data_IF_535304599480
#
_entry.id   IF_535304599480
#
_cell.length_a   1.000
_cell.length_b   1.000
_cell.length_c   1.000
_cell.angle_alpha   90.00
_cell.angle_beta   90.00
_cell.angle_gamma   90.00
#
_symmetry.space_group_name_H-M   'P 1'
#
loop_
_entity.id
_entity.type
_entity.pdbx_description
1 polymer ?
#
# COMPACT_ATOMS: atom_id res chain seq x y z
N UNK A 1 -14.12 -1.37 -10.38
CA UNK A 1 -13.32 -0.88 -9.64
C UNK A 1 -12.71 0.29 -10.47
N UNK A 2 -12.36 0.67 -11.66
CA UNK A 2 -11.86 1.59 -12.30
C UNK A 2 -12.76 2.91 -12.09
N UNK A 3 -13.79 2.59 -13.02
CA UNK A 3 -15.08 3.91 -12.11
C UNK A 3 -15.12 4.21 -10.17
N UNK A 4 -14.67 3.22 -9.22
CA UNK A 4 -15.10 4.36 -8.58
C UNK A 4 -13.68 4.78 -8.02
N UNK A 5 -12.57 3.90 -8.64
CA UNK A 5 -11.29 4.82 -8.52
C UNK A 5 -11.63 6.96 -9.10
N UNK A 6 -12.30 6.69 -10.63
CA UNK A 6 -12.65 7.65 -11.25
C UNK A 6 -13.66 8.32 -10.79
N UNK A 7 -14.52 7.85 -9.92
CA UNK A 7 -15.56 8.69 -9.31
C UNK A 7 -15.20 9.23 -7.71
N UNK A 8 -14.42 8.78 -7.34
CA UNK A 8 -13.67 9.60 -6.38
C UNK A 8 -12.48 9.87 -6.11
N UNK A 9 -12.23 11.21 -7.60
CA UNK A 9 -11.03 11.52 -7.49
C UNK A 9 -10.35 11.84 -7.86
N UNK A 10 -9.86 10.14 -8.16
CA UNK A 10 -8.32 8.96 -8.78
C UNK A 10 -8.22 9.43 -9.62
N UNK A 11 -6.76 9.87 -10.10
CA UNK A 11 -6.14 9.94 -11.78
C UNK A 11 -4.79 9.63 -12.21
N UNK A 12 -4.25 9.82 -12.98
CA UNK A 12 -2.65 9.38 -13.17
C UNK A 12 -2.17 10.33 -13.33
N UNK A 13 -2.72 11.74 -12.96
CA UNK A 13 -2.09 12.85 -13.27
C UNK A 13 -1.37 13.42 -11.97
N UNK A 14 -1.87 12.84 -10.61
CA UNK A 14 -1.54 13.60 -9.65
C UNK A 14 -1.27 12.09 -8.85
N UNK A 15 -0.07 11.89 -8.71
CA UNK A 15 0.50 10.42 -8.21
C UNK A 15 0.23 10.26 -6.55
N UNK A 16 -0.26 11.50 -5.85
CA UNK A 16 -0.63 11.16 -4.49
C UNK A 16 -2.37 10.36 -4.21
N UNK A 17 -3.02 10.90 -5.55
CA UNK A 17 -4.09 10.14 -5.93
C UNK A 17 -4.13 9.24 -7.06
N UNK A 18 -3.32 8.41 -6.68
CA UNK A 18 -3.21 7.36 -7.55
C UNK A 18 -4.55 6.04 -7.53
N UNK A 19 -4.94 5.80 -8.67
CA UNK A 19 -5.60 4.84 -8.81
C UNK A 19 -5.00 3.29 -7.60
N UNK A 20 -6.40 2.77 -6.78
CA UNK A 20 -5.61 1.85 -5.71
C UNK A 20 -6.70 0.46 -5.62
N UNK A 21 -6.32 -0.39 -6.27
CA UNK A 21 -6.01 -1.66 -5.71
C UNK A 21 -6.12 -2.58 -4.56
N UNK A 22 -7.09 -3.80 -4.49
CA UNK A 22 -6.61 -4.21 -3.25
C UNK A 22 -5.65 -5.61 -3.78
N UNK A 23 -4.37 -5.95 -3.02
CA UNK A 23 -4.15 -7.26 -3.32
C UNK A 23 -4.78 -8.21 -2.74
N UNK A 24 -5.03 -9.33 -4.14
CA UNK A 24 -6.11 -9.87 -4.21
C UNK A 24 -5.38 -11.32 -3.65
N UNK A 25 -4.38 -12.05 -4.38
CA UNK A 25 -3.57 -13.04 -3.94
C UNK A 25 -2.63 -12.65 -2.58
N UNK A 26 -2.75 -14.21 -1.40
CA UNK A 26 -1.49 -13.53 -0.51
C UNK A 26 -0.92 -15.28 -0.70
N UNK A 27 -0.75 -16.45 -1.83
CA UNK A 27 0.68 -17.32 -1.87
C UNK A 27 1.43 -16.63 -2.79
N UNK A 28 2.68 -16.59 -2.67
CA UNK A 28 3.73 -16.08 -4.10
C UNK A 28 4.33 -16.88 -3.45
N UNK A 29 4.63 -17.94 -3.01
CA UNK A 29 5.96 -19.09 -2.88
C UNK A 29 5.69 -20.64 -3.51
N UNK A 30 4.18 -21.03 -3.79
CA UNK A 30 3.40 -21.96 -4.07
C UNK A 30 4.37 -21.96 -5.65
N UNK A 31 4.74 -22.88 -6.21
CA UNK A 31 5.06 -22.88 -7.55
C UNK A 31 4.10 -22.68 -8.84
N UNK A 32 3.02 -23.68 -8.33
CA UNK A 32 1.42 -23.46 -8.92
C UNK A 32 0.31 -22.92 -8.18
N UNK A 33 -0.46 -21.85 -9.08
CA UNK A 33 -1.26 -21.40 -8.50
C UNK A 33 -2.62 -22.20 -8.45
N UNK A 34 -3.22 -22.75 -7.82
CA UNK A 34 -4.74 -23.12 -7.41
C UNK A 34 -5.79 -21.73 -7.75
N UNK A 35 -6.44 -21.27 -8.83
CA UNK A 35 -7.41 -20.47 -8.52
C UNK A 35 -8.75 -20.84 -7.64
N UNK A 36 -9.01 -22.60 -7.84
CA UNK A 36 -10.19 -22.60 -7.10
C UNK A 36 -9.68 -22.98 -5.50
N UNK A 37 -8.49 -22.90 -5.22
CA UNK A 37 -8.48 -22.96 -3.45
C UNK A 37 -8.89 -21.48 -3.08
N UNK A 38 -9.60 -21.30 -2.05
CA UNK A 38 -9.94 -20.51 -1.49
C UNK A 38 -8.75 -19.44 -0.54
N UNK A 39 -8.17 -20.22 -0.04
CA UNK A 39 -7.10 -20.07 0.98
C UNK A 39 -5.67 -18.85 -0.16
N UNK A 40 -5.91 -18.84 -1.53
CA UNK A 40 -5.18 -18.29 -2.19
C UNK A 40 -5.04 -16.79 -2.21
N UNK A 41 -6.68 -16.68 -1.82
CA UNK A 41 -6.94 -15.38 -1.78
C UNK A 41 -6.91 -14.59 -0.66
N UNK A 42 -6.27 -13.22 -0.63
CA UNK A 42 -6.65 -12.54 0.31
C UNK A 42 -8.56 -11.70 1.14
N UNK A 43 -8.59 -12.23 2.70
CA UNK A 43 -9.81 -11.67 3.17
C UNK A 43 -9.93 -10.18 2.63
N UNK A 44 -10.62 -9.90 1.77
CA UNK A 44 -11.22 -8.33 1.41
C UNK A 44 -11.93 -8.00 2.00
N UNK A 45 -12.68 -8.37 3.17
CA UNK A 45 -13.37 -8.00 4.14
C UNK A 45 -12.27 -7.04 5.58
N UNK A 46 -11.21 -7.07 5.66
CA UNK A 46 -10.23 -6.82 6.21
C UNK A 46 -8.84 -5.34 5.74
N UNK A 47 -8.96 -4.59 6.27
CA UNK A 47 -7.32 -3.65 5.63
C UNK A 47 -6.41 -4.77 5.85
N UNK A 48 -5.14 -4.52 5.11
CA UNK A 48 -4.13 -4.88 4.99
C UNK A 48 -3.43 -5.07 6.24
N UNK A 49 -3.52 -3.82 6.98
CA UNK A 49 -2.87 -3.45 8.47
C UNK A 49 -3.82 -4.81 9.44
N UNK A 50 -4.44 -4.85 9.53
CA UNK A 50 -5.55 -6.03 10.19
C UNK A 50 -5.24 -7.37 9.75
N UNK A 51 -4.34 -7.67 8.88
CA UNK A 51 -4.57 -8.99 7.85
C UNK A 51 -3.42 -9.99 8.85
N UNK A 52 -2.37 -9.22 10.06
CA UNK A 52 -1.95 -9.60 11.17
C UNK A 52 -1.96 -9.02 12.22
N UNK A 53 -2.64 -10.19 12.96
CA UNK A 53 -3.21 -10.48 14.33
C UNK A 53 -2.17 -9.72 15.33
N UNK A 54 -1.06 -9.93 15.30
CA UNK A 54 0.53 -9.86 16.14
C UNK A 54 0.06 -8.32 16.21
N UNK A 55 0.42 -7.52 15.21
CA UNK A 55 0.63 -6.20 14.64
C UNK A 55 -0.83 -5.78 14.78
N UNK A 56 -1.94 -6.13 14.62
CA UNK A 56 -3.31 -5.38 14.69
C UNK A 56 -3.36 -5.15 16.34
N UNK A 57 -3.06 -6.09 17.13
CA UNK A 57 -2.90 -5.90 18.89
C UNK A 57 -2.25 -4.99 18.98
N UNK A 58 -0.64 -4.94 18.84
CA UNK A 58 -0.15 -3.99 18.95
C UNK A 58 -0.66 -2.55 18.57
N UNK A 59 -1.17 -2.00 17.56
CA UNK A 59 -1.58 -1.03 16.90
C UNK A 59 -3.22 -1.06 17.63
N UNK A 60 -3.67 -1.25 18.16
CA UNK A 60 -4.79 -1.28 19.23
C UNK A 60 -4.25 -0.89 20.36
N UNK A 61 -3.09 -1.29 21.42
CA UNK A 61 -2.24 -1.07 22.49
C UNK A 61 -2.08 0.23 22.01
N UNK A 62 -1.42 0.95 20.91
CA UNK A 62 -0.89 1.99 21.17
C UNK A 62 -2.10 3.06 20.51
N UNK A 63 -3.16 2.78 19.87
CA UNK A 63 -4.18 3.77 19.96
C UNK A 63 -5.36 4.14 21.40
N UNK A 64 -5.05 2.93 22.19
CA UNK A 64 -5.90 3.07 23.59
C UNK A 64 -5.15 3.54 24.60
N UNK A 65 -3.77 3.79 23.88
CA UNK A 65 -2.61 4.27 25.23
C UNK A 65 -1.83 5.64 24.64
N UNK A 66 -2.64 6.58 23.38
CA UNK A 66 -2.85 7.46 23.03
C UNK A 66 -2.95 8.47 24.06
N UNK A 67 -1.81 9.47 24.12
CA UNK A 67 -1.35 10.59 25.35
C UNK A 67 -1.21 12.30 24.56
N UNK A 68 -1.51 11.74 23.15
CA UNK A 68 -1.10 13.04 22.42
C UNK A 68 -2.31 14.11 21.63
N UNK A 69 -2.36 15.29 21.97
CA UNK A 69 -3.58 16.43 21.83
C UNK A 69 -4.25 16.14 20.18
N UNK A 70 -3.66 14.70 19.95
CA UNK A 70 -4.39 14.19 18.32
C UNK A 70 -5.39 13.68 18.35
N UNK A 71 -6.75 13.03 17.17
CA UNK A 71 -7.01 11.98 17.54
C UNK A 71 -6.17 10.42 17.01
N UNK A 72 -6.76 10.26 18.20
CA UNK A 72 -5.92 8.77 17.99
C UNK A 72 -6.28 7.71 16.31
N UNK A 73 -5.17 7.19 15.52
CA UNK A 73 -4.66 6.57 15.09
C UNK A 73 -4.08 4.88 14.74
N UNK A 74 -4.92 4.39 14.01
CA UNK A 74 -4.18 2.79 13.75
C UNK A 74 -2.87 3.09 12.92
N UNK A 75 -3.39 3.70 11.96
CA UNK A 75 -2.25 4.03 10.85
C UNK A 75 -1.44 5.12 10.62
N UNK A 76 0.05 5.08 10.71
CA UNK A 76 0.57 6.39 10.63
C UNK A 76 1.17 6.55 9.25
N UNK A 77 0.96 4.94 8.25
CA UNK A 77 1.03 5.48 7.12
C UNK A 77 -0.06 5.20 5.85
N UNK A 78 -0.55 5.62 5.10
CA UNK A 78 -1.30 5.72 4.07
C UNK A 78 -1.32 4.42 2.81
N UNK A 79 -1.79 3.65 2.43
CA UNK A 79 -2.14 2.71 1.23
C UNK A 79 -1.48 3.42 0.26
N UNK A 80 -1.52 4.45 -0.26
CA UNK A 80 -1.58 5.38 -1.49
C UNK A 80 -0.59 6.91 -1.43
N UNK A 81 0.39 6.59 -1.81
CA UNK A 81 1.08 7.63 -1.76
C UNK A 81 1.77 7.88 -3.02
N UNK A 82 2.59 8.89 -3.75
CA UNK A 82 3.35 9.40 -4.93
C UNK A 82 4.77 8.48 -4.56
N UNK A 83 5.36 8.31 -3.50
CA UNK A 83 6.98 7.10 -3.06
C UNK A 83 6.46 5.82 -3.67
N UNK A 84 5.32 5.36 -2.94
CA UNK A 84 4.47 3.98 -2.97
C UNK A 84 4.70 3.38 -4.86
N UNK A 85 3.91 4.92 -5.83
CA UNK A 85 3.29 4.60 -7.09
C UNK A 85 4.80 4.58 -7.47
N UNK A 86 5.68 5.47 -7.36
CA UNK A 86 7.34 5.55 -8.30
C UNK A 86 7.71 4.65 -7.48
N UNK A 87 7.72 3.61 -6.37
CA UNK A 87 8.44 2.72 -6.23
C UNK A 87 7.96 1.50 -6.88
N UNK A 88 6.52 1.23 -7.29
CA UNK A 88 6.36 0.25 -7.84
C UNK A 88 6.53 0.37 -9.68
N UNK A 89 7.17 1.50 -10.22
CA UNK A 89 6.76 1.96 -11.28
C UNK A 89 8.82 2.41 -11.66
N UNK A 90 9.12 2.12 -10.33
CA UNK A 90 10.75 2.28 -10.92
C UNK A 90 11.46 2.20 -11.75
N UNK A 91 11.34 1.08 -12.92
CA UNK A 91 11.44 0.98 -13.83
C UNK A 91 10.97 0.86 -15.76
N UNK A 92 10.42 2.09 -15.35
CA UNK A 92 9.34 2.65 -15.84
C UNK A 92 9.36 4.16 -16.35
N UNK A 93 9.69 5.12 -17.77
CA UNK A 93 10.09 6.61 -17.46
C UNK A 93 8.16 7.22 -17.68
N UNK A 94 8.04 8.00 -17.02
CA UNK A 94 9.24 8.80 -16.54
C UNK A 94 8.92 9.05 -14.99
N UNK A 95 8.63 7.83 -14.36
CA UNK A 95 8.68 7.25 -12.99
C UNK A 95 10.06 7.11 -12.66
N UNK A 96 10.66 6.45 -13.22
CA UNK A 96 12.22 6.49 -12.71
C UNK A 96 12.91 7.58 -12.70
N UNK A 97 12.73 8.88 -13.19
CA UNK A 97 13.25 10.28 -13.14
C UNK A 97 12.39 10.83 -12.12
N UNK A 98 11.28 10.65 -11.80
CA UNK A 98 10.79 10.80 -10.58
C UNK A 98 11.21 10.53 -9.36
N UNK A 99 11.18 9.28 -9.46
CA UNK A 99 11.93 8.69 -8.57
C UNK A 99 13.39 8.84 -7.32
N UNK A 100 14.28 9.39 -8.86
CA UNK A 100 15.53 10.21 -8.52
C UNK A 100 15.17 11.60 -7.99
N UNK A 101 14.42 12.21 -8.56
CA UNK A 101 13.86 13.84 -7.80
C UNK A 101 13.96 13.53 -6.51
N UNK A 102 12.74 12.39 -6.38
CA UNK A 102 12.19 12.82 -4.70
C UNK A 102 13.41 11.83 -3.80
N UNK A 103 14.03 11.02 -4.12
CA UNK A 103 15.31 10.48 -3.73
C UNK A 103 16.86 11.50 -3.95
N UNK A 104 16.45 12.47 -3.57
CA UNK A 104 17.91 13.26 -3.65
C UNK A 104 19.07 13.17 -4.57
N UNK A 105 18.04 13.30 -6.07
CA UNK A 105 18.98 12.87 -7.41
C UNK A 105 19.52 11.61 -7.24
N UNK A 106 19.53 10.66 -6.92
CA UNK A 106 20.05 9.23 -7.01
C UNK A 106 19.17 8.27 -6.79
N UNK A 107 19.34 7.02 -7.13
CA UNK A 107 18.36 5.89 -6.58
C UNK A 107 18.68 5.72 -5.09
N UNK A 108 17.61 4.64 -4.33
CA UNK A 108 17.70 4.35 -3.30
C UNK A 108 18.54 3.42 -2.79
N UNK A 109 18.47 2.80 -1.24
CA UNK A 109 19.84 1.44 -1.30
C UNK A 109 18.92 0.57 -1.91
N UNK A 110 19.64 -0.92 -2.41
CA UNK A 110 18.96 -1.80 -2.76
C UNK A 110 18.06 -2.41 -2.30
N UNK A 111 18.71 -2.40 -1.02
CA UNK A 111 17.71 -3.31 -0.11
C UNK A 111 16.33 -2.51 0.72
N UNK A 112 16.22 -1.52 -0.11
CA UNK A 112 14.65 -0.93 0.35
C UNK A 112 13.86 -0.91 -0.26
#
# INVERSE_FOLDING_TARGET
MMILNTISGRTYNDLNQYPVFPWIIQDYTSQELDLNNPKIYRDLSLPVGALNPERLKSLHQRYDNWLENSPPFLYGSHYSNAHTVTYYLLRMEPFTSIAIELQDKKFDLPDR
#
